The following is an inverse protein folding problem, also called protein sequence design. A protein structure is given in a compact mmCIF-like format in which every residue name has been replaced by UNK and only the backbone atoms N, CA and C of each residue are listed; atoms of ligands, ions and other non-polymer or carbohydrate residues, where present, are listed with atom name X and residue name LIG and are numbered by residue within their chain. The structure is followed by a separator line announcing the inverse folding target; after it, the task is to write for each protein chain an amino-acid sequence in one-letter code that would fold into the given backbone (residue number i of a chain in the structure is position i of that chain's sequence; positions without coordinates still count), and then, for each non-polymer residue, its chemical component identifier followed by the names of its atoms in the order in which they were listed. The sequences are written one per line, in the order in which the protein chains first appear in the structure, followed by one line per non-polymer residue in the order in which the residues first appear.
data_IF_554232449459
#
_entry.id   IF_554232449459
#
_cell.length_a   1.000
_cell.length_b   1.000
_cell.length_c   1.000
_cell.angle_alpha   90.00
_cell.angle_beta   90.00
_cell.angle_gamma   90.00
#
_symmetry.space_group_name_H-M   'P 1'
#
loop_
_entity.id
_entity.type
_entity.pdbx_description
1 polymer ?
#
# COMPACT_ATOMS: atom_id res chain seq x y z
N UNK A 1 0.12 13.44 -45.94
CA UNK A 1 -1.14 13.90 -44.30
C UNK A 1 -1.26 12.74 -43.41
N UNK A 2 -2.46 12.09 -44.60
CA UNK A 2 -2.65 10.28 -43.43
C UNK A 2 -1.19 9.57 -43.12
N UNK A 3 0.23 9.58 -43.62
CA UNK A 3 0.61 8.93 -43.24
C UNK A 3 1.65 9.35 -41.52
N UNK A 4 1.82 10.37 -41.86
CA UNK A 4 1.69 11.23 -40.90
C UNK A 4 1.14 10.93 -39.37
N UNK A 5 0.19 11.10 -39.46
CA UNK A 5 -1.40 10.88 -38.15
C UNK A 5 -1.33 9.50 -37.91
N UNK A 6 -0.62 8.32 -38.86
CA UNK A 6 -0.80 6.87 -38.63
C UNK A 6 0.74 6.74 -37.95
N UNK A 7 1.33 6.87 -38.33
CA UNK A 7 2.71 7.10 -37.06
C UNK A 7 3.61 7.96 -36.27
N UNK A 8 2.43 8.96 -36.17
CA UNK A 8 1.91 9.53 -34.62
C UNK A 8 1.47 8.63 -33.52
N UNK A 9 0.06 7.79 -34.21
CA UNK A 9 -0.85 7.24 -33.53
C UNK A 9 -0.26 5.79 -33.01
N UNK A 10 0.87 5.39 -33.92
CA UNK A 10 1.49 4.28 -33.26
C UNK A 10 2.83 3.88 -32.54
N UNK A 11 3.58 5.39 -32.82
CA UNK A 11 4.47 6.09 -31.84
C UNK A 11 3.85 6.08 -30.47
N UNK A 12 2.31 6.66 -30.39
CA UNK A 12 2.03 7.03 -29.01
C UNK A 12 1.78 5.70 -28.59
N UNK A 13 1.12 4.56 -29.21
CA UNK A 13 0.71 3.21 -28.54
C UNK A 13 2.04 2.85 -28.18
N UNK A 14 3.17 2.41 -28.78
CA UNK A 14 3.91 2.28 -28.18
C UNK A 14 4.83 2.71 -27.22
N UNK A 15 4.20 4.44 -27.08
CA UNK A 15 5.28 4.67 -25.78
C UNK A 15 4.46 4.55 -24.97
N UNK A 16 2.65 4.19 -24.85
CA UNK A 16 1.86 3.87 -23.99
C UNK A 16 2.13 2.39 -23.01
N UNK A 17 2.24 1.59 -24.25
CA UNK A 17 2.58 0.66 -24.25
C UNK A 17 4.18 0.19 -23.44
N UNK A 18 5.00 0.44 -23.54
CA UNK A 18 6.60 0.73 -23.23
C UNK A 18 6.22 1.33 -21.74
N UNK A 19 5.61 2.50 -21.29
CA UNK A 19 5.05 2.74 -19.99
C UNK A 19 4.33 1.77 -19.45
N UNK A 20 3.38 1.48 -19.55
CA UNK A 20 2.67 0.38 -18.85
C UNK A 20 3.45 -1.16 -18.77
N UNK A 21 4.42 -1.69 -19.54
CA UNK A 21 5.37 -2.64 -19.39
C UNK A 21 6.50 -2.36 -18.28
N UNK A 22 6.56 -1.16 -18.30
CA UNK A 22 7.55 -0.62 -17.18
C UNK A 22 7.18 0.19 -16.14
N UNK A 23 6.09 0.34 -16.13
CA UNK A 23 5.71 0.61 -14.40
C UNK A 23 4.88 -1.15 -13.71
N UNK A 24 4.66 -1.93 -14.78
CA UNK A 24 4.14 -3.12 -14.45
C UNK A 24 5.58 -4.06 -14.14
N UNK A 25 6.90 -4.09 -14.24
CA UNK A 25 7.94 -4.54 -14.31
C UNK A 25 8.91 -3.51 -13.20
N UNK A 26 8.33 -2.58 -13.06
CA UNK A 26 9.07 -2.38 -11.93
C UNK A 26 8.26 -2.60 -10.38
N UNK A 27 6.81 -2.26 -10.49
CA UNK A 27 5.96 -2.87 -9.50
C UNK A 27 6.40 -4.47 -9.42
N UNK A 28 6.39 -5.23 -10.16
CA UNK A 28 6.59 -6.83 -9.91
C UNK A 28 7.81 -6.97 -9.82
N UNK A 29 9.11 -6.09 -9.87
CA UNK A 29 10.49 -6.75 -9.73
C UNK A 29 10.34 -6.24 -8.27
N UNK A 30 9.60 -4.98 -8.10
CA UNK A 30 9.92 -4.43 -6.69
C UNK A 30 9.11 -4.83 -5.79
N UNK A 31 8.29 -5.53 -5.90
CA UNK A 31 7.33 -5.91 -4.83
C UNK A 31 7.01 -7.70 -5.16
N UNK A 32 7.50 -8.37 -5.59
CA UNK A 32 7.31 -9.65 -5.51
C UNK A 32 8.78 -10.56 -5.38
N UNK A 33 9.73 -9.88 -5.44
CA UNK A 33 11.18 -9.81 -5.21
C UNK A 33 11.75 -8.97 -4.16
N UNK A 34 11.44 -9.01 -3.18
CA UNK A 34 11.91 -8.31 -1.65
C UNK A 34 11.52 -9.67 -0.68
N UNK A 35 12.88 -10.16 -0.85
CA UNK A 35 12.64 -11.38 0.28
C UNK A 35 12.39 -11.21 1.79
N UNK A 36 12.84 -9.60 1.68
CA UNK A 36 12.25 -9.14 2.89
C UNK A 36 10.88 -9.15 3.62
N UNK A 37 9.95 -9.41 2.61
CA UNK A 37 8.28 -9.32 3.08
C UNK A 37 7.94 -11.13 3.26
N UNK A 38 8.60 -12.16 2.23
CA UNK A 38 8.77 -13.42 3.20
C UNK A 38 9.60 -13.83 4.28
N UNK A 39 10.17 -13.28 4.22
CA UNK A 39 11.04 -13.74 5.85
C UNK A 39 10.39 -13.17 6.84
N UNK A 40 10.06 -11.94 7.18
CA UNK A 40 9.75 -11.28 8.30
C UNK A 40 7.94 -11.86 8.85
N UNK A 41 7.30 -12.51 7.66
CA UNK A 41 5.94 -12.96 7.60
C UNK A 41 6.45 -14.55 8.00
N UNK A 42 7.62 -15.24 7.99
CA UNK A 42 7.87 -16.30 8.77
C UNK A 42 8.55 -15.74 9.95
N UNK A 43 8.77 -14.83 10.49
CA UNK A 43 9.52 -14.44 11.43
C UNK A 43 7.92 -14.57 12.36
N UNK A 44 7.15 -14.33 12.06
CA UNK A 44 5.96 -14.31 12.71
C UNK A 44 5.25 -15.82 12.80
N UNK A 45 5.80 -16.39 12.10
CA UNK A 45 5.18 -17.64 11.80
C UNK A 45 5.70 -18.52 12.75
N UNK A 46 7.28 -18.10 12.86
CA UNK A 46 7.95 -19.33 13.50
C UNK A 46 8.30 -18.87 14.98
N UNK A 47 7.77 -17.43 15.60
CA UNK A 47 7.66 -17.10 17.24
C UNK A 47 6.33 -17.43 17.56
N UNK A 48 5.20 -17.81 17.02
CA UNK A 48 4.36 -18.30 17.17
C UNK A 48 4.43 -20.08 17.77
N UNK A 49 5.32 -20.71 16.83
CA UNK A 49 5.84 -21.69 17.56
C UNK A 49 6.31 -22.12 19.01
N UNK A 50 6.96 -20.95 19.33
CA UNK A 50 7.95 -20.83 20.67
C UNK A 50 7.38 -20.20 21.77
N UNK A 51 6.15 -19.81 21.76
CA UNK A 51 5.69 -19.08 23.31
C UNK A 51 4.75 -20.44 23.55
N UNK A 52 4.83 -20.68 24.30
CA UNK A 52 3.73 -21.10 25.71
C UNK A 52 3.02 -19.48 26.57
N UNK A 53 1.83 -19.70 26.12
CA UNK A 53 0.98 -18.89 26.23
C UNK A 53 0.78 -19.06 28.33
N UNK A 54 1.55 -17.77 28.33
CA UNK A 54 1.69 -17.55 30.18
C UNK A 54 2.71 -17.01 30.72
N UNK A 55 4.34 -16.63 30.22
CA UNK A 55 4.92 -15.96 31.11
C UNK A 55 5.80 -14.85 30.93
N UNK A 56 5.20 -13.86 31.76
CA UNK A 56 5.65 -12.50 31.89
C UNK A 56 6.68 -12.49 32.16
N UNK A 57 8.41 -12.23 31.56
CA UNK A 57 9.31 -12.13 31.99
C UNK A 57 9.50 -10.52 32.76
N UNK A 58 10.37 -10.09 33.57
CA UNK A 58 10.55 -9.13 34.01
C UNK A 58 12.30 -8.71 33.56
N UNK A 59 12.41 -8.19 32.64
CA UNK A 59 13.38 -7.91 32.58
C UNK A 59 14.25 -6.27 32.46
N UNK A 60 14.78 -5.58 33.56
CA UNK A 60 14.82 -4.26 33.93
C UNK A 60 15.69 -3.11 33.24
N UNK A 61 15.92 -3.39 31.84
CA UNK A 61 16.90 -3.22 31.15
C UNK A 61 16.29 -2.32 29.99
N UNK A 62 15.50 -1.10 29.79
CA UNK A 62 14.47 -0.55 29.04
C UNK A 62 15.22 0.42 28.33
N UNK A 63 15.23 0.04 26.45
CA UNK A 63 14.70 0.87 26.30
C UNK A 63 13.07 0.67 25.94
N UNK A 64 12.39 1.77 26.35
CA UNK A 64 11.07 1.20 26.80
C UNK A 64 10.47 2.13 25.27
N UNK A 65 9.98 1.24 24.91
CA UNK A 65 9.04 1.40 23.55
C UNK A 65 8.02 0.65 24.49
N UNK A 66 6.58 1.39 25.26
CA UNK A 66 5.91 0.94 25.57
C UNK A 66 5.52 -0.46 24.67
N UNK A 67 4.73 -0.97 26.08
CA UNK A 67 4.01 -1.96 25.48
C UNK A 67 2.95 -1.45 24.61
N UNK A 68 2.02 -2.11 23.56
CA UNK A 68 1.04 -1.74 22.68
C UNK A 68 0.07 -1.81 23.71
N UNK A 69 -0.67 0.10 23.75
CA UNK A 69 -1.54 -0.50 24.88
C UNK A 69 -2.93 -0.81 24.37
N UNK A 70 -4.04 -0.94 25.43
CA UNK A 70 -5.01 -1.43 24.95
C UNK A 70 -6.37 -0.92 24.36
N UNK A 71 -6.08 -0.08 23.55
CA UNK A 71 -6.94 1.07 22.57
C UNK A 71 -7.35 0.58 21.23
N UNK A 72 -8.40 0.62 21.34
CA UNK A 72 -9.51 0.48 19.88
C UNK A 72 -9.50 1.65 19.29
N UNK A 73 -9.33 2.17 18.00
CA UNK A 73 -9.34 3.45 17.26
C UNK A 73 -10.15 3.17 15.89
N UNK A 74 -11.78 3.90 15.70
CA UNK A 74 -11.83 3.50 14.66
C UNK A 74 -12.12 4.76 14.20
N UNK A 75 -12.19 5.43 12.60
CA UNK A 75 -13.06 6.48 12.25
C UNK A 75 -13.87 6.01 11.30
N UNK A 76 -14.53 8.06 11.22
CA UNK A 76 -15.84 8.05 10.70
C UNK A 76 -16.05 9.28 10.31
N UNK A 77 -17.14 9.50 9.12
CA UNK A 77 -17.33 11.41 9.03
C UNK A 77 -18.25 11.42 9.96
N UNK A 78 -18.13 11.00 10.74
CA UNK A 78 -19.71 11.13 11.76
C UNK A 78 -20.19 10.57 12.84
N UNK A 79 -20.09 10.99 14.04
CA UNK A 79 -20.57 9.78 15.33
C UNK A 79 -21.59 8.67 14.44
N UNK A 80 -22.40 8.91 13.70
CA UNK A 80 -23.68 8.34 12.88
C UNK A 80 -23.36 7.32 12.29
N UNK A 81 -22.69 6.09 12.64
CA UNK A 81 -22.05 4.52 11.98
C UNK A 81 -23.09 4.05 10.71
N UNK A 82 -22.83 3.68 9.65
CA UNK A 82 -23.94 3.03 8.85
C UNK A 82 -23.94 1.83 9.34
N UNK A 83 -25.42 1.01 9.30
CA UNK A 83 -26.00 -0.04 9.70
C UNK A 83 -24.97 -1.43 9.20
N UNK A 84 -24.81 -1.66 7.99
CA UNK A 84 -23.95 -2.43 7.61
C UNK A 84 -22.13 -2.44 7.66
N UNK A 85 -22.00 -1.34 8.92
CA UNK A 85 -20.47 -1.45 9.94
C UNK A 85 -21.01 -1.53 11.77
N UNK A 86 -22.37 -1.59 11.74
CA UNK A 86 -22.33 -1.68 12.95
C UNK A 86 -21.86 -3.17 13.63
N UNK A 87 -22.14 -3.89 12.78
CA UNK A 87 -22.18 -5.63 13.28
C UNK A 87 -20.29 -5.96 13.62
N UNK A 88 -19.64 -4.83 12.84
CA UNK A 88 -17.91 -5.13 12.81
C UNK A 88 -17.83 -4.47 13.94
N UNK A 89 -17.85 -3.38 14.46
CA UNK A 89 -18.15 -2.25 15.53
C UNK A 89 -18.46 -3.15 17.07
N UNK A 90 -19.55 -3.67 16.80
CA UNK A 90 -20.01 -4.44 18.03
C UNK A 90 -19.45 -5.51 18.62
N UNK A 91 -18.82 -6.26 17.46
CA UNK A 91 -17.94 -7.16 17.66
C UNK A 91 -16.62 -7.03 18.51
N UNK A 92 -16.32 -6.09 17.76
CA UNK A 92 -15.18 -5.77 18.52
C UNK A 92 -15.16 -5.25 20.09
N UNK A 93 -16.38 -4.56 20.12
CA UNK A 93 -16.63 -4.00 21.34
C UNK A 93 -17.24 -5.06 22.25
N UNK A 94 -18.29 -5.88 22.10
CA UNK A 94 -18.10 -7.32 22.68
C UNK A 94 -17.14 -8.04 23.40
N UNK A 95 -15.99 -8.45 22.62
CA UNK A 95 -15.21 -9.30 22.60
C UNK A 95 -14.30 -8.36 23.77
N UNK A 96 -13.99 -6.71 23.54
CA UNK A 96 -12.97 -5.80 23.95
C UNK A 96 -13.90 -5.15 25.28
N UNK A 97 -14.49 -5.28 26.39
CA UNK A 97 -15.76 -4.44 26.65
C UNK A 97 -14.85 -4.03 28.76
N UNK A 98 -13.97 -5.18 29.05
CA UNK A 98 -13.02 -5.15 30.40
C UNK A 98 -11.36 -4.74 29.72
N UNK A 99 -11.45 -3.65 30.36
CA UNK A 99 -9.88 -3.34 30.16
C UNK A 99 -9.50 -2.58 29.02
N UNK A 100 -10.50 -2.73 27.90
CA UNK A 100 -9.69 -1.67 27.00
C UNK A 100 -10.24 -0.65 26.68
N UNK A 101 -9.88 0.85 26.26
CA UNK A 101 -10.67 2.11 25.78
C UNK A 101 -10.81 1.83 24.38
N UNK A 102 -12.41 2.01 23.88
CA UNK A 102 -12.72 2.68 22.59
C UNK A 102 -12.98 3.98 21.78
N UNK A 103 -11.77 4.50 21.49
CA UNK A 103 -11.60 6.07 20.47
C UNK A 103 -12.27 5.76 19.40
N UNK A 104 -13.17 6.73 19.10
CA UNK A 104 -13.77 6.68 17.80
C UNK A 104 -13.64 8.29 17.55
N UNK A 105 -13.03 8.27 16.41
CA UNK A 105 -12.87 9.55 15.51
C UNK A 105 -13.46 10.48 14.66
N UNK A 106 -13.87 11.16 14.78
CA UNK A 106 -14.96 11.92 13.78
C UNK A 106 -14.07 12.80 13.04
N UNK A 107 -14.31 13.01 11.91
CA UNK A 107 -13.50 14.23 10.64
C UNK A 107 -13.17 15.79 12.13
N UNK A 108 -14.41 15.63 12.62
CA UNK A 108 -13.90 16.87 13.34
C UNK A 108 -13.24 16.48 14.74
N UNK A 109 -13.60 15.47 15.62
CA UNK A 109 -12.08 14.94 15.82
C UNK A 109 -10.64 14.92 15.66
N UNK A 110 -10.82 14.42 14.24
CA UNK A 110 -9.25 14.66 14.01
C UNK A 110 -8.75 15.71 13.36
N UNK A 111 -9.57 16.90 13.25
CA UNK A 111 -9.12 18.43 12.89
C UNK A 111 -8.59 18.98 13.95
N UNK A 112 -9.17 18.79 15.22
CA UNK A 112 -9.24 19.32 16.51
C UNK A 112 -7.59 18.50 17.22
N UNK A 113 -7.69 17.37 16.81
CA UNK A 113 -6.95 16.57 17.40
C UNK A 113 -5.14 17.23 16.85
N UNK A 114 -5.19 17.03 15.19
CA UNK A 114 -4.72 18.01 14.53
C UNK A 114 -3.91 19.39 15.10
N UNK A 115 -5.17 19.95 15.35
CA UNK A 115 -4.94 21.54 15.79
C UNK A 115 -4.40 21.60 16.75
N UNK A 116 -4.75 20.63 17.90
CA UNK A 116 -3.36 20.59 19.00
C UNK A 116 -2.51 20.32 18.90
N UNK A 117 -2.29 18.89 18.80
CA UNK A 117 -1.10 17.86 18.91
C UNK A 117 -0.23 18.23 17.93
N UNK A 118 -0.40 18.40 16.72
CA UNK A 118 0.12 18.69 15.34
C UNK A 118 0.31 19.84 14.53
N UNK A 119 0.24 20.75 15.02
CA UNK A 119 -0.75 22.05 14.40
C UNK A 119 -0.03 22.02 13.42
N UNK A 120 1.49 22.38 12.85
CA UNK A 120 2.13 22.49 11.96
C UNK A 120 1.80 21.52 10.52
N UNK A 121 0.97 19.81 10.78
CA UNK A 121 0.98 19.29 9.84
C UNK A 121 -0.41 19.83 9.36
N UNK A 122 -1.18 20.39 10.25
CA UNK A 122 -2.90 20.29 9.49
C UNK A 122 -2.76 21.20 8.47
N UNK A 123 -2.54 22.33 8.06
CA UNK A 123 -2.46 22.88 6.48
C UNK A 123 -2.27 21.15 5.29
N UNK A 124 -1.60 20.90 5.56
CA UNK A 124 -1.20 19.63 5.01
C UNK A 124 -2.29 19.09 5.10
N UNK A 125 -3.03 18.35 6.10
CA UNK A 125 -4.07 17.42 5.96
C UNK A 125 -5.45 17.93 5.43
N UNK A 126 -5.55 18.99 5.65
CA UNK A 126 -6.96 20.22 5.28
C UNK A 126 -6.76 20.44 3.92
N UNK A 127 -5.54 20.06 3.41
CA UNK A 127 -5.16 21.05 1.73
C UNK A 127 -5.46 19.51 1.01
N UNK A 128 -5.75 17.82 1.63
CA UNK A 128 -5.76 16.77 0.69
C UNK A 128 -7.20 16.83 -0.16
N UNK A 129 -7.19 16.28 -1.40
CA UNK A 129 -8.41 16.80 -2.12
C UNK A 129 -9.50 15.45 -1.51
N UNK A 130 -9.53 13.93 -0.96
CA UNK A 130 -9.97 13.44 -0.80
C UNK A 130 -10.18 13.06 0.33
N UNK A 131 -11.43 13.25 1.19
CA UNK A 131 -12.14 12.56 2.64
C UNK A 131 -11.29 11.59 3.13
N UNK A 132 -11.07 10.28 1.97
CA UNK A 132 -10.11 9.30 2.08
C UNK A 132 -8.86 9.35 2.68
N UNK A 133 -8.16 10.50 1.94
CA UNK A 133 -6.89 10.42 2.47
C UNK A 133 -6.50 11.24 3.87
N UNK A 134 -7.36 11.94 4.02
CA UNK A 134 -7.54 12.43 5.78
C UNK A 134 -8.12 11.00 6.47
N UNK A 135 -8.39 10.24 6.10
CA UNK A 135 -9.14 8.82 7.14
C UNK A 135 -7.76 8.18 7.19
N UNK A 136 -6.95 8.41 5.45
CA UNK A 136 -5.68 7.28 5.90
C UNK A 136 -4.66 8.14 6.78
N UNK A 137 -4.66 8.95 6.74
CA UNK A 137 -3.76 9.70 7.46
C UNK A 137 -3.96 10.00 9.29
N UNK A 138 -5.23 10.39 9.83
CA UNK A 138 -5.39 10.22 10.86
C UNK A 138 -5.04 9.02 11.79
N UNK A 139 -5.37 7.89 11.17
CA UNK A 139 -5.42 6.62 11.82
C UNK A 139 -3.65 6.62 11.50
N UNK A 140 -2.94 6.82 11.17
CA UNK A 140 -1.26 6.65 11.40
C UNK A 140 -0.98 7.77 12.45
N UNK A 141 -1.41 9.29 12.59
CA UNK A 141 -1.12 10.25 14.02
C UNK A 141 -1.86 9.81 15.43
N UNK A 142 -3.12 9.32 15.41
CA UNK A 142 -3.13 8.36 16.38
C UNK A 142 -2.72 7.31 16.86
N UNK A 143 -1.79 6.17 15.97
CA UNK A 143 -1.33 5.53 16.36
C UNK A 143 0.14 5.95 16.91
N UNK A 144 0.73 6.51 16.72
CA UNK A 144 2.19 7.40 16.73
C UNK A 144 1.88 8.00 18.09
N UNK A 145 0.51 9.01 18.62
CA UNK A 145 0.48 9.48 19.69
C UNK A 145 -0.48 8.46 20.64
N UNK A 146 -1.13 7.57 20.46
CA UNK A 146 -1.60 7.01 21.61
C UNK A 146 -1.47 5.73 22.00
N UNK A 147 -0.66 5.08 20.19
CA UNK A 147 -0.28 3.62 20.20
C UNK A 147 -2.41 2.78 19.80
N UNK A 148 -1.94 1.51 20.36
CA UNK A 148 -3.11 0.36 20.37
C UNK A 148 -2.98 0.02 19.24
N UNK A 149 -4.47 -0.08 18.45
CA UNK A 149 -5.02 -1.13 17.52
C UNK A 149 -6.18 -0.21 16.68
N UNK A 150 -5.66 0.17 15.28
CA UNK A 150 -6.34 0.73 14.67
C UNK A 150 -7.43 0.02 13.88
N UNK A 151 -8.81 -0.30 13.53
CA UNK A 151 -9.40 -0.92 12.56
C UNK A 151 -10.33 -0.06 11.82
N UNK A 152 -10.46 -0.18 10.83
CA UNK A 152 -11.65 0.42 9.59
C UNK A 152 -12.95 -0.37 10.25
N UNK A 153 -14.00 0.31 9.40
CA UNK A 153 -15.21 0.56 10.01
C UNK A 153 -16.10 -0.38 9.55
N UNK A 154 -15.27 -1.05 8.26
CA UNK A 154 -15.98 -2.61 7.85
C UNK A 154 -14.80 -3.79 8.23
N UNK A 155 -13.97 -3.64 9.35
CA UNK A 155 -13.27 -4.51 10.08
C UNK A 155 -13.57 -4.98 11.18
N UNK A 156 -14.50 -6.11 11.49
CA UNK A 156 -14.74 -6.77 12.75
C UNK A 156 -13.96 -7.45 13.98
N UNK A 157 -14.17 -8.13 15.49
CA UNK A 157 -13.19 -8.98 15.69
C UNK A 157 -13.79 -10.38 15.82
N UNK A 158 -13.06 -10.79 15.65
CA UNK A 158 -13.55 -12.49 15.57
C UNK A 158 -12.85 -13.13 16.90
N UNK A 159 -12.09 -12.38 17.04
CA UNK A 159 -11.06 -12.96 18.55
C UNK A 159 -10.21 -11.99 19.50
N UNK A 160 -9.99 -12.42 20.70
CA UNK A 160 -9.08 -11.59 21.49
C UNK A 160 -8.06 -11.01 20.87
N UNK A 161 -7.70 -9.66 20.78
CA UNK A 161 -6.79 -9.09 19.69
C UNK A 161 -5.24 -9.00 21.21
N UNK A 162 -5.55 -9.24 22.39
CA UNK A 162 -4.80 -9.32 22.80
C UNK A 162 -3.08 -9.92 22.83
N UNK A 163 -3.33 -11.16 21.69
CA UNK A 163 -2.22 -12.25 21.41
C UNK A 163 -1.27 -11.30 20.41
N UNK A 164 -2.08 -10.30 19.82
CA UNK A 164 -0.86 -9.33 18.48
C UNK A 164 -0.60 -8.05 19.46
N UNK A 165 -1.00 -8.14 20.73
CA UNK A 165 -0.42 -6.62 21.24
C UNK A 165 1.41 -7.00 21.92
N UNK A 166 1.65 -7.75 21.56
CA UNK A 166 2.90 -9.12 22.26
C UNK A 166 4.21 -8.62 21.58
N UNK A 167 4.18 -7.53 20.46
CA UNK A 167 4.73 -7.59 19.21
C UNK A 167 5.11 -6.07 19.28
N UNK A 168 5.70 -5.63 18.67
CA UNK A 168 5.80 -3.93 18.21
C UNK A 168 4.70 -3.23 17.23
N UNK A 169 5.18 -2.90 15.73
CA UNK A 169 4.14 -2.31 15.13
C UNK A 169 3.86 -4.05 13.91
N UNK A 170 2.45 -4.00 14.14
CA UNK A 170 1.71 -5.29 12.84
C UNK A 170 0.73 -4.76 12.01
N UNK A 171 1.33 -4.45 10.82
CA UNK A 171 0.18 -4.30 9.82
C UNK A 171 0.07 -6.13 8.94
N UNK A 172 -1.56 -6.18 8.38
CA UNK A 172 -1.89 -7.43 7.95
C UNK A 172 -1.11 -7.62 5.76
N UNK A 173 -0.31 -8.38 6.15
CA UNK A 173 -0.38 -8.87 4.47
C UNK A 173 -1.66 -8.30 3.77
N UNK A 174 -1.78 -7.78 2.53
CA UNK A 174 -3.01 -7.71 1.50
C UNK A 174 -2.63 -8.58 -0.15
N UNK A 175 -3.33 -8.72 -0.57
CA UNK A 175 -3.44 -9.19 -2.17
C UNK A 175 -3.31 -8.32 -2.77
N UNK A 176 -2.87 -8.24 -4.04
CA UNK A 176 -1.84 -9.27 -4.74
C UNK A 176 -0.47 -8.61 -4.15
N UNK A 177 -0.20 -7.96 -3.84
CA UNK A 177 1.15 -6.86 -3.25
C UNK A 177 0.62 -6.37 -1.82
N UNK A 178 1.86 -6.37 -0.90
CA UNK A 178 2.45 -5.33 0.32
C UNK A 178 1.51 -5.76 1.48
N UNK A 179 1.35 -4.35 1.87
CA UNK A 179 0.56 -4.37 3.86
C UNK A 179 -1.11 -3.84 3.69
N UNK A 180 -2.18 -3.83 3.60
CA UNK A 180 -3.12 -3.16 4.35
C UNK A 180 -3.21 -2.06 5.48
N UNK A 181 -3.27 -1.36 5.52
CA UNK A 181 -3.61 -0.08 6.44
C UNK A 181 -4.83 -0.11 7.06
N UNK A 182 -6.12 -1.28 6.65
CA UNK A 182 -6.87 -0.73 7.45
C UNK A 182 -7.44 -1.58 8.82
N UNK A 183 -5.68 -2.18 9.62
CA UNK A 183 -5.59 -2.82 10.29
C UNK A 183 -4.24 -2.63 10.45
N UNK A 184 -3.69 -1.51 12.14
CA UNK A 184 -2.34 -1.76 12.55
C UNK A 184 -2.30 -1.61 13.89
N UNK A 185 -1.54 -2.10 14.53
CA UNK A 185 -1.11 -2.57 15.52
C UNK A 185 -0.04 -1.88 16.42
N UNK A 186 0.53 -0.93 17.10
CA UNK A 186 1.96 -0.44 17.30
C UNK A 186 1.63 0.08 18.75
N UNK A 187 3.11 0.07 18.97
CA UNK A 187 2.73 1.02 20.66
C UNK A 187 3.36 2.40 20.11
N UNK A 188 2.80 3.19 21.69
CA UNK A 188 2.53 4.76 21.18
C UNK A 188 4.53 4.97 20.46
N UNK A 189 4.34 6.30 19.87
CA UNK A 189 5.85 6.34 19.18
C UNK A 189 6.58 5.41 18.81
N UNK A 190 6.11 4.82 17.90
CA UNK A 190 7.03 3.87 17.54
C UNK A 190 7.53 4.24 16.45
N UNK A 191 9.79 3.88 16.18
CA UNK A 191 9.93 4.58 15.11
C UNK A 191 9.54 4.92 13.73
N UNK A 192 8.50 4.13 13.32
CA UNK A 192 8.04 3.47 12.33
C UNK A 192 7.15 4.63 11.92
N UNK A 193 6.10 4.56 13.01
CA UNK A 193 5.48 5.44 12.35
C UNK A 193 5.83 7.04 12.82
N UNK A 194 6.83 7.45 13.03
CA UNK A 194 7.65 8.70 12.73
C UNK A 194 8.02 8.91 11.66
N UNK A 195 8.37 7.83 10.91
CA UNK A 195 8.75 7.93 9.61
C UNK A 195 7.98 8.25 8.35
N UNK A 196 6.98 7.61 9.03
CA UNK A 196 5.66 7.87 8.24
C UNK A 196 5.11 8.84 7.96
N UNK A 197 4.69 9.83 9.42
CA UNK A 197 4.47 11.18 9.69
C UNK A 197 5.50 12.24 9.17
N UNK A 198 6.54 11.58 8.86
CA UNK A 198 8.03 12.62 8.77
C UNK A 198 7.29 12.86 6.93
N UNK A 199 6.99 11.59 6.40
CA UNK A 199 7.48 11.31 4.49
C UNK A 199 6.32 11.39 4.09
N UNK A 200 4.93 11.74 4.66
CA UNK A 200 3.65 12.87 4.39
C UNK A 200 3.52 14.17 4.04
N UNK A 201 5.37 14.64 4.40
CA UNK A 201 5.38 15.78 4.37
C UNK A 201 6.21 16.04 3.36
N UNK A 202 6.79 15.11 2.74
CA UNK A 202 8.15 15.13 1.86
C UNK A 202 7.08 14.81 0.28
N UNK A 203 5.98 14.51 0.61
CA UNK A 203 5.67 13.96 -0.65
C UNK A 203 4.26 15.04 -1.68
N UNK A 204 5.83 15.84 -2.51
CA UNK A 204 5.27 16.91 -3.28
C UNK A 204 4.24 16.59 -4.66
N UNK A 205 3.77 14.95 -4.55
CA UNK A 205 3.10 14.34 -5.40
C UNK A 205 2.10 13.64 -4.67
N UNK A 206 1.04 15.03 -4.02
CA UNK A 206 -0.52 14.45 -3.40
C UNK A 206 -1.45 13.99 -4.85
N UNK A 207 -0.80 14.18 -6.15
CA UNK A 207 -1.23 13.83 -7.28
C UNK A 207 -0.91 12.76 -7.85
N UNK A 208 -1.46 11.49 -8.35
CA UNK A 208 -0.99 10.02 -8.83
C UNK A 208 -1.78 10.72 -10.21
N UNK A 209 -2.65 10.97 -10.35
CA UNK A 209 -3.64 10.90 -11.41
C UNK A 209 -4.90 10.52 -11.27
N UNK A 210 -5.57 9.35 -11.56
CA UNK A 210 -6.94 9.18 -11.22
C UNK A 210 -6.62 9.09 -9.31
N UNK A 211 -8.16 9.49 -9.08
CA UNK A 211 -8.51 9.04 -7.89
C UNK A 211 -7.61 7.99 -7.01
N UNK A 212 -7.87 6.42 -7.25
CA UNK A 212 -7.74 5.30 -6.82
C UNK A 212 -6.09 5.41 -6.82
N UNK A 213 -5.51 5.87 -8.16
CA UNK A 213 -4.00 6.00 -7.59
C UNK A 213 -3.29 6.77 -6.60
N UNK A 214 -4.27 8.08 -6.72
CA UNK A 214 -3.44 8.81 -6.03
C UNK A 214 -3.70 8.99 -4.38
N UNK A 215 -4.97 8.41 -3.73
CA UNK A 215 -5.30 7.74 -2.85
C UNK A 215 -3.86 6.47 -2.31
N UNK A 216 -4.78 5.35 -2.98
CA UNK A 216 -3.59 4.56 -2.73
C UNK A 216 -1.92 4.57 -2.59
N UNK A 217 -0.94 5.67 -3.80
CA UNK A 217 0.59 5.87 -3.75
C UNK A 217 0.68 6.62 -2.36
N UNK A 218 -0.14 7.37 -1.91
CA UNK A 218 -0.32 8.76 -1.00
C UNK A 218 -0.16 9.03 0.10
N UNK A 219 -1.17 8.00 0.90
CA UNK A 219 -1.49 7.84 2.12
C UNK A 219 -2.05 6.49 1.80
N UNK A 220 -2.42 5.44 1.69
CA UNK A 220 -3.35 3.94 1.06
C UNK A 220 -2.26 3.27 1.40
N UNK A 221 -2.72 2.22 1.41
CA UNK A 221 -1.83 0.89 1.28
C UNK A 221 -0.42 0.42 0.86
N UNK A 222 -0.43 1.20 -0.78
CA UNK A 222 0.96 1.40 -1.10
C UNK A 222 2.05 2.16 -0.76
N UNK A 223 1.16 3.21 0.22
CA UNK A 223 2.54 4.17 0.78
C UNK A 223 3.25 3.16 1.94
N UNK A 224 2.03 2.88 2.09
CA UNK A 224 2.91 2.27 3.63
C UNK A 224 3.43 1.21 3.57
N UNK A 225 3.34 0.35 2.25
CA UNK A 225 3.65 -0.63 2.12
C UNK A 225 5.57 -0.09 1.54
N UNK A 226 5.53 1.11 1.07
CA UNK A 226 6.95 1.36 0.27
C UNK A 226 7.21 1.73 1.94
N UNK A 227 6.56 2.30 2.76
CA UNK A 227 6.95 2.81 4.13
C UNK A 227 7.82 1.63 5.17
N UNK A 228 7.56 0.61 5.01
CA UNK A 228 7.52 -0.81 5.52
C UNK A 228 9.23 -1.13 4.82
N UNK A 229 9.07 -1.15 3.45
CA UNK A 229 10.37 -1.64 3.16
C UNK A 229 11.49 -0.43 3.15
N UNK A 230 11.40 1.03 3.21
CA UNK A 230 12.26 1.53 3.33
C UNK A 230 12.61 1.53 5.20
N UNK A 231 12.00 1.90 6.00
CA UNK A 231 12.04 0.59 7.44
C UNK A 231 13.19 -0.65 7.14
N UNK A 232 12.86 -1.35 6.85
CA UNK A 232 13.75 -2.31 6.81
C UNK A 232 14.83 -1.94 6.45
N UNK A 233 14.92 -1.48 4.93
CA UNK A 233 16.33 -1.41 4.53
C UNK A 233 17.34 -0.48 5.65
N UNK A 234 16.46 0.51 5.75
CA UNK A 234 17.45 1.86 6.98
C UNK A 234 18.02 0.58 8.16
N UNK A 235 17.26 -0.10 8.86
CA UNK A 235 16.82 -1.05 10.10
C UNK A 235 18.48 -2.38 9.72
N UNK A 236 18.35 -2.94 8.45
CA UNK A 236 19.52 -3.67 7.91
C UNK A 236 20.35 -2.71 7.25
N UNK A 237 20.95 -2.12 7.40
CA UNK A 237 21.82 -1.55 6.95
C UNK A 237 22.88 -1.02 8.17
N UNK A 238 21.37 -0.20 9.34
CA UNK A 238 22.04 -0.02 10.46
C UNK A 238 22.80 -1.31 11.48
N UNK A 239 21.81 -2.90 11.52
CA UNK A 239 22.38 -3.44 11.73
C UNK A 239 23.88 -4.10 11.39
N UNK A 240 24.02 -3.91 10.36
CA UNK A 240 25.25 -4.14 9.97
C UNK A 240 26.73 -3.51 10.27
N UNK A 241 26.28 -2.12 10.54
CA UNK A 241 27.35 -1.25 11.35
C UNK A 241 27.48 -1.79 12.66
N UNK A 242 27.02 -2.59 13.45
CA UNK A 242 27.30 -2.96 15.00
C UNK A 242 27.30 -4.38 14.83
N UNK A 243 28.54 -5.16 14.82
CA UNK A 243 28.92 -5.97 14.82
C UNK A 243 29.38 -6.67 16.21
N UNK A 244 29.03 -6.19 16.98
CA UNK A 244 28.91 -6.35 19.13
C UNK A 244 27.84 -5.40 19.52
N UNK A 245 27.18 -6.52 19.65
CA UNK A 245 26.37 -6.46 20.93
C UNK A 245 24.52 -7.36 21.28
N UNK A 246 24.97 -8.18 21.87
CA UNK A 246 23.74 -8.86 22.39
C UNK A 246 22.08 -8.06 21.53
N UNK A 247 21.11 -9.18 21.39
CA UNK A 247 19.88 -8.87 21.02
C UNK A 247 19.37 -8.10 21.90
N UNK A 248 19.53 -7.09 21.58
CA UNK A 248 19.12 -6.12 22.75
C UNK A 248 17.37 -5.98 22.48
N UNK A 249 16.64 -6.06 23.25
CA UNK A 249 15.18 -6.22 23.59
C UNK A 249 14.43 -5.25 22.89
N UNK A 250 15.22 -4.10 22.94
CA UNK A 250 14.62 -2.62 22.18
C UNK A 250 14.93 -2.78 20.68
N UNK A 251 15.51 -3.89 19.93
CA UNK A 251 15.44 -3.69 18.53
C UNK A 251 14.34 -4.44 18.23
N UNK A 252 13.73 -5.48 18.99
CA UNK A 252 12.44 -6.25 18.49
C UNK A 252 11.19 -5.52 18.96
N UNK A 253 11.19 -4.54 19.76
CA UNK A 253 10.16 -3.88 19.65
C UNK A 253 10.07 -2.56 18.87
N UNK A 254 11.32 -2.30 18.20
CA UNK A 254 11.51 -1.26 17.10
C UNK A 254 11.07 -1.89 15.76
N UNK A 255 10.40 -3.43 15.80
CA UNK A 255 10.47 -4.01 14.35
C UNK A 255 8.99 -3.97 13.92
N UNK A 256 8.65 -3.77 12.83
CA UNK A 256 7.70 -3.82 12.25
C UNK A 256 7.42 -5.85 11.34
N UNK A 257 6.26 -6.16 12.07
CA UNK A 257 6.15 -7.51 11.44
C UNK A 257 4.68 -7.91 10.68
N UNK A 258 4.79 -8.66 9.83
CA UNK A 258 3.88 -8.98 8.73
C UNK A 258 2.52 -10.22 9.35
N UNK A 259 1.25 -9.57 9.99
CA UNK A 259 0.08 -10.61 9.96
C UNK A 259 -0.10 -11.35 8.80
N UNK A 260 0.29 -12.53 9.04
CA UNK A 260 0.29 -13.63 7.87
C UNK A 260 -1.87 -13.66 7.80
N UNK A 261 -1.64 -14.12 6.23
CA UNK A 261 -3.01 -13.66 5.52
C UNK A 261 -4.41 -14.72 6.42
N UNK A 262 -3.72 -15.86 6.64
CA UNK A 262 -4.60 -16.87 7.25
C UNK A 262 -5.40 -16.26 8.79
N UNK A 263 -4.41 -15.58 9.49
CA UNK A 263 -4.69 -14.80 10.78
C UNK A 263 -5.51 -13.49 10.77
N UNK A 264 -5.50 -13.02 9.52
CA UNK A 264 -6.04 -11.56 9.02
C UNK A 264 -7.18 -11.67 7.95
N UNK A 265 -7.55 -12.82 7.00
CA UNK A 265 -8.56 -13.07 5.84
C UNK A 265 -9.93 -13.67 6.47
N UNK A 266 -11.00 -13.97 6.16
CA UNK A 266 -11.73 -14.77 6.74
C UNK A 266 -12.06 -15.97 6.89
N UNK A 267 -11.32 -16.48 7.79
CA UNK A 267 -10.36 -17.95 7.90
C UNK A 267 -11.31 -18.13 9.59
N UNK A 268 -11.26 -19.14 10.20
CA UNK A 268 -11.35 -19.86 11.24
C UNK A 268 -10.21 -19.39 12.19
N UNK A 269 -8.98 -19.18 11.65
CA UNK A 269 -8.22 -19.05 12.34
C UNK A 269 -7.71 -16.81 12.09
N UNK A 270 -8.63 -16.65 11.47
CA UNK A 270 -8.67 -15.20 11.48
C UNK A 270 -8.80 -14.42 13.02
N UNK A 271 -8.33 -13.49 13.50
CA UNK A 271 -8.37 -12.76 14.63
C UNK A 271 -9.36 -11.33 13.98
N UNK A 272 -10.04 -11.05 12.61
CA UNK A 272 -11.07 -10.25 12.02
C UNK A 272 -12.00 -10.64 11.02
N UNK A 273 -12.82 -9.87 11.45
CA UNK A 273 -14.40 -10.43 10.38
C UNK A 273 -14.03 -8.77 9.47
N UNK A 274 -14.20 -9.36 8.16
CA UNK A 274 -14.29 -8.12 6.41
C UNK A 274 -15.60 -8.55 6.39
N UNK A 275 -16.60 -6.91 6.28
CA UNK A 275 -17.71 -6.37 5.97
C UNK A 275 -17.47 -5.83 4.30
N UNK A 276 -18.19 -5.83 3.79
CA UNK A 276 -18.52 -5.00 2.82
C UNK A 276 -18.23 -3.55 2.98
N UNK A 277 -16.74 -3.39 2.39
CA UNK A 277 -15.74 -2.17 2.90
C UNK A 277 -16.29 -1.23 1.43
N UNK A 278 -14.91 -0.66 1.09
CA UNK A 278 -14.79 0.22 -0.63
C UNK A 278 -15.44 1.56 -0.97
N UNK A 279 -16.15 2.26 0.19
CA UNK A 279 -16.93 3.24 -0.03
C UNK A 279 -16.43 4.24 -0.91
N UNK A 280 -15.11 4.49 -0.80
CA UNK A 280 -14.42 5.22 -1.19
C UNK A 280 -14.25 5.08 -2.88
N UNK A 281 -14.10 3.83 -3.08
CA UNK A 281 -13.83 3.64 -4.58
C UNK A 281 -14.49 4.29 -5.36
N UNK A 282 -13.85 4.88 -6.62
CA UNK A 282 -14.85 5.44 -8.04
C UNK A 282 -14.96 4.75 -9.27
N UNK A 283 -15.33 4.95 -10.43
CA UNK A 283 -15.36 4.47 -11.48
C UNK A 283 -13.91 3.72 -12.51
N UNK A 284 -12.83 4.22 -11.56
CA UNK A 284 -11.55 4.79 -12.00
C UNK A 284 -10.87 2.89 -11.30
N UNK A 285 -11.36 3.22 -10.67
CA UNK A 285 -11.09 1.55 -9.82
C UNK A 285 -11.55 0.69 -10.93
N UNK A 286 -12.92 0.66 -11.41
CA UNK A 286 -13.05 -0.64 -12.63
C UNK A 286 -11.93 -0.25 -13.69
N UNK A 287 -11.59 1.13 -14.26
CA UNK A 287 -10.85 0.97 -16.05
C UNK A 287 -9.17 0.59 -14.79
N UNK A 288 -8.66 0.77 -13.77
CA UNK A 288 -7.72 0.15 -13.27
C UNK A 288 -7.78 -1.10 -13.21
N UNK A 289 -8.41 -1.84 -12.52
CA UNK A 289 -8.62 -3.41 -12.11
C UNK A 289 -8.87 -3.96 -13.69
N UNK A 290 -9.32 -3.12 -14.39
CA UNK A 290 -9.50 -3.89 -16.27
C UNK A 290 -8.45 -3.54 -16.37
N UNK A 291 -7.50 -2.94 -16.72
CA UNK A 291 -5.88 -2.92 -16.93
C UNK A 291 -5.14 -3.79 -16.47
N UNK A 292 -5.22 -3.63 -15.01
CA UNK A 292 -4.46 -5.07 -14.19
C UNK A 292 -4.78 -6.29 -14.85
N UNK A 293 -5.99 -6.48 -14.61
CA UNK A 293 -6.37 -7.93 -15.04
C UNK A 293 -6.00 -8.01 -16.42
N UNK A 294 -6.40 -7.61 -17.58
CA UNK A 294 -6.07 -7.78 -19.17
C UNK A 294 -5.26 -7.23 -19.19
N UNK A 295 -3.74 -7.18 -18.51
CA UNK A 295 -2.33 -6.78 -18.80
C UNK A 295 -1.56 -7.56 -19.91
N UNK A 296 -1.90 -8.97 -20.02
CA UNK A 296 -1.64 -10.04 -21.28
C UNK A 296 -2.34 -9.40 -22.40
N UNK A 297 -2.94 -8.94 -22.55
CA UNK A 297 -4.23 -8.35 -23.78
C UNK A 297 -3.79 -7.41 -24.04
N UNK A 298 -3.30 -6.54 -23.22
CA UNK A 298 -3.00 -5.06 -23.80
C UNK A 298 -1.32 -5.11 -24.48
N UNK A 299 -0.62 -5.98 -23.79
CA UNK A 299 0.98 -6.35 -24.18
C UNK A 299 0.81 -7.16 -25.77
N UNK A 300 -0.32 -8.17 -25.84
CA UNK A 300 -0.37 -8.96 -27.27
C UNK A 300 -0.55 -8.00 -28.19
N UNK A 301 -1.89 -7.12 -27.94
CA UNK A 301 -2.12 -5.83 -28.76
C UNK A 301 -1.04 -4.90 -29.26
N UNK A 302 0.21 -4.60 -28.09
CA UNK A 302 1.33 -3.77 -28.35
C UNK A 302 2.23 -4.59 -28.88
N UNK A 303 2.50 -5.81 -29.13
CA UNK A 303 2.90 -6.70 -30.09
C UNK A 303 2.54 -6.97 -31.36
N UNK A 304 1.43 -6.81 -31.79
CA UNK A 304 0.62 -6.90 -32.82
C UNK A 304 0.91 -5.61 -33.29
N UNK A 305 0.83 -4.59 -32.95
CA UNK A 305 0.63 -2.91 -33.30
C UNK A 305 2.23 -2.74 -33.71
N UNK A 306 3.40 -3.02 -33.08
CA UNK A 306 4.26 -3.17 -33.41
C UNK A 306 4.95 -3.88 -34.75
N UNK A 307 4.67 -5.22 -34.86
CA UNK A 307 4.74 -6.14 -36.01
C UNK A 307 3.83 -5.73 -37.25
N UNK A 308 2.99 -5.38 -37.45
CA UNK A 308 2.10 -4.61 -37.99
C UNK A 308 2.71 -3.08 -38.79
N UNK A 309 3.13 -2.37 -37.80
CA UNK A 309 4.31 -0.93 -38.52
C UNK A 309 5.13 -1.22 -38.58
N UNK A 310 6.05 -2.49 -38.14
CA UNK A 310 7.52 -3.20 -39.29
C UNK A 310 7.21 -3.70 -40.31
N UNK A 311 6.24 -4.54 -40.50
CA UNK A 311 5.52 -4.47 -41.89
C UNK A 311 5.13 -3.64 -42.80
N UNK A 312 4.46 -2.90 -42.84
CA UNK A 312 3.96 -1.54 -43.54
C UNK A 312 5.43 -0.92 -44.04
N UNK A 313 6.28 -0.80 -42.81
CA UNK A 313 7.48 -0.27 -43.37
C UNK A 313 8.09 -0.75 -44.28
N UNK A 314 8.24 -2.49 -43.86
CA UNK A 314 9.08 -2.96 -44.80
C UNK A 314 8.20 -2.96 -46.92
N UNK A 315 7.06 -2.83 -46.20
CA UNK A 315 6.10 -2.70 -47.86
C UNK A 315 6.32 -1.57 -48.44
N UNK A 316 5.97 -0.42 -47.73
CA UNK A 316 6.25 1.07 -47.77
C UNK A 316 7.69 1.35 -48.81
N UNK A 317 9.00 0.09 -47.84
CA UNK A 317 10.27 0.24 -48.36
C UNK A 317 10.60 -0.24 -49.66
N UNK A 318 9.85 -1.33 -49.81
CA UNK A 318 9.56 -2.45 -51.25
C UNK A 318 9.35 -1.52 -52.35
N UNK A 319 7.85 -0.74 -51.88
CA UNK A 319 7.12 -0.02 -53.06
C UNK A 319 8.20 1.19 -53.50
N UNK A 320 9.02 1.56 -52.92
CA UNK A 320 9.23 2.68 -53.44
C UNK A 320 11.41 2.01 -53.76
N UNK A 321 11.15 1.08 -54.12
CA UNK A 321 12.26 0.48 -54.72
C UNK A 321 11.76 -0.24 -56.21
N UNK A 322 10.82 -0.11 -56.98
CA UNK A 322 10.49 -0.63 -57.98
C UNK A 322 11.25 0.50 -58.63
N UNK A 323 12.01 0.11 -59.46
CA UNK A 323 12.55 0.94 -61.03
C UNK A 323 11.33 1.02 -61.75
N UNK A 324 11.56 2.46 -62.17
CA UNK A 324 10.84 3.24 -63.62
C UNK A 324 10.81 2.06 -65.07
N UNK A 325 9.99 1.79 -65.22
CA UNK A 325 10.23 1.03 -66.63
C UNK A 325 10.52 2.02 -67.58
N UNK A 326 11.85 2.05 -67.63
CA UNK A 326 12.59 2.89 -68.88
C UNK A 326 12.05 2.62 -70.11
N UNK A 327 11.14 3.61 -70.62
CA UNK A 327 10.16 3.32 -71.99
C UNK A 327 11.28 3.79 -72.87
N UNK A 328 11.41 2.83 -73.74
CA UNK A 328 12.50 2.26 -74.52
C UNK A 328 11.76 3.50 -76.04
N UNK A 329 12.05 4.64 -76.35
CA UNK A 329 11.52 5.47 -77.17
C UNK A 329 13.03 5.78 -77.52
N UNK A 330 13.30 5.89 -79.45
CA UNK A 330 14.11 6.39 -79.88
C UNK A 330 15.98 5.62 -79.88
N UNK A 331 15.47 4.61 -81.17
CA UNK A 331 17.12 5.02 -81.77
C UNK A 331 16.83 4.26 -83.33
N UNK A 332 16.40 5.51 -84.52
CA UNK A 332 16.92 5.13 -85.59
C UNK A 332 18.30 5.64 -85.81
N UNK A 333 18.94 4.80 -86.52
CA UNK A 333 20.02 5.59 -87.71
C UNK A 333 19.81 5.25 -88.59
N UNK A 334 20.03 6.14 -89.63
CA UNK A 334 19.67 6.85 -91.54
C UNK A 334 19.66 5.01 -92.05
#
# INVERSE_FOLDING_TARGET
MRSRAYWIFVALCTLCSILVFRVFWEVRVHFNNEPLFVSHALDFADDDDRRPLGESFQDESACAIESVPYIIHQTYKTAQIPEQWLEAQHSCQKLHQTGWQHMFWTDEDADNFLAIHYPWFLPTYRAYPYDIQRADVIRYFVLYHFGGVYLDLDVGCQKPLDPLLAYGALLPKTLPVGVSNDVMISPARHPFFAMVIEDLLHDDSIYWGPKYSTVLFSTGSMFVTMEVSQYWKEQTLNSSYDTSQSTNSCLRDASVLIIPTRYYEADLDSFFLHFPGSSWHSVDVRVVSYIITKKEIFLLLSVLALALGALIRIRLRGRAIRPSKMTYHEMQPM
#
